data_IF_917293277480
#
_entry.id   IF_917293277480
#
_cell.length_a   1.000
_cell.length_b   1.000
_cell.length_c   1.000
_cell.angle_alpha   90.00
_cell.angle_beta   90.00
_cell.angle_gamma   90.00
#
_symmetry.space_group_name_H-M   'P 1'
#
loop_
_entity.id
_entity.type
_entity.pdbx_description
1 polymer ?
#
# COMPACT_ATOMS: atom_id res chain seq x y z
N UNK A 1 10.55 47.81 35.75
CA UNK A 1 11.57 47.01 37.12
C UNK A 1 13.13 48.29 36.97
N UNK A 2 13.18 48.76 38.57
CA UNK A 2 14.24 49.39 39.03
C UNK A 2 15.76 50.03 38.07
N UNK A 3 15.13 51.30 37.53
CA UNK A 3 16.12 52.09 37.97
C UNK A 3 17.30 52.00 39.18
N UNK A 4 18.27 52.25 39.17
CA UNK A 4 19.35 51.82 40.50
C UNK A 4 20.16 53.52 39.98
N UNK A 5 19.72 54.52 40.36
CA UNK A 5 20.35 55.45 40.41
C UNK A 5 21.82 55.74 41.39
N UNK A 6 23.44 55.49 40.85
CA UNK A 6 24.42 55.85 41.59
C UNK A 6 25.06 57.28 41.79
N UNK A 7 24.26 58.00 42.55
CA UNK A 7 24.99 59.12 42.63
C UNK A 7 26.65 58.86 43.29
N UNK A 8 27.54 58.62 42.34
CA UNK A 8 29.23 58.84 42.66
C UNK A 8 29.10 60.68 43.67
N UNK A 9 30.40 60.31 44.83
CA UNK A 9 30.91 61.22 45.91
C UNK A 9 31.55 62.63 44.99
N UNK A 10 30.82 63.48 45.24
CA UNK A 10 31.78 64.95 44.90
C UNK A 10 32.73 64.42 45.85
N UNK A 11 34.26 64.32 45.26
CA UNK A 11 35.43 64.76 45.75
C UNK A 11 36.06 65.85 45.29
N UNK A 12 36.63 66.59 46.68
CA UNK A 12 37.16 67.59 46.86
C UNK A 12 38.09 68.08 46.21
N UNK A 13 38.73 69.09 45.52
CA UNK A 13 39.77 69.14 44.99
C UNK A 13 40.57 70.01 46.10
N UNK A 14 41.50 69.40 46.67
CA UNK A 14 42.33 69.70 47.61
C UNK A 14 43.57 70.44 46.48
N UNK A 15 43.41 71.47 45.94
CA UNK A 15 44.76 72.23 45.27
C UNK A 15 45.55 72.48 46.51
N UNK A 16 46.37 71.35 46.24
CA UNK A 16 47.97 71.75 47.13
C UNK A 16 48.72 72.37 45.85
N UNK A 17 49.09 73.17 45.80
CA UNK A 17 50.50 73.95 45.49
C UNK A 17 51.84 73.48 45.87
N UNK A 18 52.14 72.75 45.26
CA UNK A 18 53.77 71.94 44.88
C UNK A 18 54.47 73.58 44.17
N UNK A 19 55.48 73.62 44.91
CA UNK A 19 56.61 74.69 44.21
C UNK A 19 56.60 74.46 42.96
N UNK A 20 57.18 75.31 41.98
CA UNK A 20 57.86 74.85 40.77
C UNK A 20 58.94 74.36 41.16
N UNK A 21 58.92 72.28 40.88
CA UNK A 21 60.46 71.68 40.74
C UNK A 21 61.51 72.29 40.24
N UNK A 22 62.82 73.18 40.44
CA UNK A 22 63.71 73.21 39.69
C UNK A 22 63.97 71.89 38.96
N UNK A 23 64.21 72.54 37.77
CA UNK A 23 64.52 71.41 36.45
C UNK A 23 65.79 70.91 36.72
N UNK A 24 66.19 69.35 37.67
CA UNK A 24 67.33 68.94 37.25
C UNK A 24 67.34 68.25 35.93
N UNK A 25 68.28 69.21 35.33
CA UNK A 25 68.69 68.76 33.85
C UNK A 25 69.54 67.43 34.60
N UNK A 26 69.21 66.20 33.93
CA UNK A 26 69.58 64.96 34.15
C UNK A 26 70.87 64.94 32.62
N UNK A 27 71.91 64.61 33.34
CA UNK A 27 73.32 64.12 32.31
C UNK A 27 73.05 63.74 30.78
N UNK A 28 73.39 64.46 29.91
CA UNK A 28 73.21 64.55 28.44
C UNK A 28 72.86 63.31 27.86
N UNK A 29 72.97 61.57 28.74
CA UNK A 29 73.19 60.57 27.73
C UNK A 29 71.37 60.06 28.65
N UNK A 30 71.33 60.83 30.03
CA UNK A 30 69.76 60.40 30.03
C UNK A 30 68.97 61.05 29.71
N UNK A 31 68.84 62.38 28.79
CA UNK A 31 68.12 62.93 27.95
C UNK A 31 68.30 61.97 26.82
N UNK A 32 69.27 61.95 25.96
CA UNK A 32 69.36 61.33 24.69
C UNK A 32 68.57 59.62 25.28
N UNK A 33 68.71 59.17 25.70
CA UNK A 33 67.88 57.77 26.44
C UNK A 33 66.93 58.08 26.78
N UNK A 34 65.99 59.22 27.37
CA UNK A 34 65.09 59.44 27.23
C UNK A 34 64.02 59.35 25.80
N UNK A 35 64.59 60.71 24.98
CA UNK A 35 64.21 60.67 24.03
C UNK A 35 63.94 59.53 22.93
N UNK A 36 64.80 58.50 22.97
CA UNK A 36 64.50 57.30 22.85
C UNK A 36 63.34 56.47 23.32
N UNK A 37 63.84 56.33 24.98
CA UNK A 37 62.00 55.90 24.96
C UNK A 37 61.04 56.28 24.62
N UNK A 38 61.04 57.68 24.54
CA UNK A 38 59.97 58.39 24.04
C UNK A 38 59.52 58.15 22.50
N UNK A 39 60.67 57.94 21.95
CA UNK A 39 59.98 57.87 20.27
C UNK A 39 59.66 56.07 20.40
N UNK A 40 59.98 55.29 21.04
CA UNK A 40 59.91 53.59 21.14
C UNK A 40 58.00 53.40 21.77
N UNK A 41 57.63 54.72 22.71
CA UNK A 41 56.62 54.43 23.18
C UNK A 41 56.08 55.07 22.07
N UNK A 42 55.94 56.31 21.66
CA UNK A 42 55.04 56.37 20.09
C UNK A 42 55.44 55.66 19.32
N UNK A 43 56.05 54.68 19.09
CA UNK A 43 56.29 53.47 17.87
C UNK A 43 55.26 52.49 18.54
N UNK A 44 55.12 52.06 19.45
CA UNK A 44 54.70 51.02 19.92
C UNK A 44 53.20 51.18 20.07
N UNK A 45 52.48 52.72 20.73
CA UNK A 45 51.43 53.27 20.89
C UNK A 45 51.00 53.36 19.30
N UNK A 46 51.51 53.90 18.33
CA UNK A 46 50.93 53.38 16.67
C UNK A 46 50.73 51.93 16.86
N UNK A 47 51.34 50.95 16.48
CA UNK A 47 51.35 49.91 16.10
C UNK A 47 50.17 49.01 17.26
N UNK A 48 49.87 49.67 18.24
CA UNK A 48 48.82 49.42 19.21
C UNK A 48 47.80 50.03 18.70
N UNK A 49 47.56 50.91 18.09
CA UNK A 49 46.51 51.27 17.36
C UNK A 49 46.09 50.97 16.15
N UNK A 50 47.14 50.47 15.60
CA UNK A 50 46.85 50.00 13.93
C UNK A 50 46.32 48.46 14.61
N UNK A 51 46.79 47.94 15.45
CA UNK A 51 46.13 46.41 15.78
C UNK A 51 44.74 46.61 16.24
N UNK A 52 44.37 47.65 17.20
CA UNK A 52 42.88 48.06 17.49
C UNK A 52 41.89 48.21 15.82
N UNK A 53 42.86 49.27 15.23
CA UNK A 53 42.18 49.34 13.91
C UNK A 53 41.89 48.17 13.18
N UNK A 54 42.56 46.83 13.04
CA UNK A 54 42.76 45.69 12.51
C UNK A 54 41.37 44.93 13.11
N UNK A 55 41.55 44.97 14.69
CA UNK A 55 40.39 44.40 15.86
C UNK A 55 38.82 44.97 14.91
N UNK A 56 38.79 46.42 14.84
CA UNK A 56 37.55 46.79 14.53
C UNK A 56 37.10 46.27 13.43
N UNK A 57 37.95 46.37 12.32
CA UNK A 57 37.82 46.08 10.94
C UNK A 57 36.98 44.29 10.80
N UNK A 58 37.93 43.75 11.44
CA UNK A 58 37.79 41.88 12.05
C UNK A 58 35.75 41.88 12.91
N UNK A 59 36.12 43.00 13.24
CA UNK A 59 34.21 42.85 14.18
C UNK A 59 33.48 43.48 12.85
N UNK A 60 33.56 44.31 12.12
CA UNK A 60 32.89 44.52 10.91
C UNK A 60 32.44 43.90 9.84
N UNK A 61 33.75 42.75 9.35
CA UNK A 61 33.75 41.29 8.74
C UNK A 61 32.56 40.51 9.57
N UNK A 62 32.90 40.29 10.79
CA UNK A 62 32.09 39.37 11.26
C UNK A 62 30.74 39.55 11.70
N UNK A 63 30.05 41.03 11.87
CA UNK A 63 28.99 41.54 11.66
C UNK A 63 27.98 41.19 10.48
N UNK A 64 29.11 41.27 9.10
CA UNK A 64 28.67 41.31 7.52
C UNK A 64 28.33 39.76 7.61
N UNK A 65 28.72 38.77 8.15
CA UNK A 65 29.29 37.97 7.90
C UNK A 65 27.54 36.91 8.48
N UNK A 66 27.43 37.68 9.43
CA UNK A 66 26.10 37.64 10.15
C UNK A 66 24.94 37.85 9.83
N UNK A 67 24.89 38.86 8.87
CA UNK A 67 23.63 40.04 8.59
C UNK A 67 23.45 38.28 7.20
N UNK A 68 24.67 38.28 6.30
CA UNK A 68 24.25 37.76 4.81
C UNK A 68 24.04 36.51 5.70
N UNK A 69 24.28 35.58 6.89
CA UNK A 69 23.86 34.21 6.81
C UNK A 69 22.53 34.48 8.06
N UNK A 70 21.99 35.68 8.27
CA UNK A 70 20.53 35.25 8.33
C UNK A 70 19.87 35.78 7.18
N UNK A 71 20.27 36.52 6.15
CA UNK A 71 19.71 36.73 4.94
C UNK A 71 19.43 35.31 3.86
N UNK A 72 20.23 35.14 4.14
CA UNK A 72 20.47 32.91 3.58
C UNK A 72 19.41 32.62 4.24
N UNK A 73 19.68 32.12 5.06
CA UNK A 73 18.80 31.27 6.22
C UNK A 73 16.75 31.83 6.26
N UNK A 74 16.83 33.15 6.00
CA UNK A 74 15.27 33.50 5.93
C UNK A 74 14.81 33.52 3.99
N UNK A 75 15.33 33.44 3.12
CA UNK A 75 15.44 33.48 1.74
C UNK A 75 14.85 31.69 1.72
N UNK A 76 16.00 30.90 2.58
CA UNK A 76 16.00 29.22 2.67
C UNK A 76 14.34 29.05 3.33
N UNK A 77 14.26 29.75 4.19
CA UNK A 77 12.52 29.35 4.85
C UNK A 77 11.20 30.13 4.03
N UNK A 78 11.76 30.84 3.03
CA UNK A 78 10.68 31.58 2.42
C UNK A 78 10.25 30.58 1.15
N UNK A 79 11.47 29.84 0.85
CA UNK A 79 11.18 29.09 -0.34
C UNK A 79 10.97 28.16 -0.06
N UNK A 80 10.91 27.16 0.94
CA UNK A 80 10.84 26.40 1.80
C UNK A 80 8.85 26.31 1.88
N UNK A 81 8.42 27.54 2.51
CA UNK A 81 7.36 27.78 2.65
C UNK A 81 6.20 28.03 1.80
N UNK A 82 6.67 28.86 0.67
CA UNK A 82 6.68 28.43 -0.71
C UNK A 82 6.34 27.40 -1.74
N UNK A 83 6.78 26.32 -1.32
CA UNK A 83 6.91 25.20 -1.68
C UNK A 83 5.94 24.26 -1.49
N UNK A 84 6.42 24.40 0.11
CA UNK A 84 5.01 23.44 0.73
C UNK A 84 3.19 23.73 0.33
N UNK A 85 3.34 25.58 0.75
CA UNK A 85 1.99 26.03 -0.01
C UNK A 85 1.69 25.70 -1.40
N UNK A 86 2.47 25.22 -2.60
CA UNK A 86 2.44 25.20 -3.66
C UNK A 86 2.05 23.48 -3.51
N UNK A 87 2.63 22.71 -2.79
CA UNK A 87 2.13 21.39 -2.47
C UNK A 87 0.89 20.99 -2.04
N UNK A 88 0.24 22.10 -1.21
CA UNK A 88 -0.68 22.06 -0.18
C UNK A 88 -1.96 22.55 -1.52
N UNK A 89 -1.70 23.53 -2.20
CA UNK A 89 -2.61 24.04 -3.21
C UNK A 89 -3.15 22.63 -4.43
N UNK A 90 -1.81 21.65 -4.42
CA UNK A 90 -1.92 20.93 -5.55
C UNK A 90 -2.89 19.31 -4.32
N UNK A 91 -2.74 19.14 -3.50
CA UNK A 91 -3.27 18.31 -2.61
C UNK A 91 -4.87 18.53 -2.73
N UNK A 92 -4.58 19.57 -2.22
CA UNK A 92 -6.26 20.37 -1.92
C UNK A 92 -6.81 19.93 -3.18
N UNK A 93 -6.54 20.31 -4.91
CA UNK A 93 -6.95 20.25 -5.99
C UNK A 93 -7.65 19.34 -6.25
N UNK A 94 -6.66 18.30 -5.80
CA UNK A 94 -6.64 16.46 -6.28
C UNK A 94 -7.65 16.20 -5.39
N UNK A 95 -8.08 16.67 -3.91
CA UNK A 95 -9.39 16.20 -3.33
C UNK A 95 -10.33 16.83 -3.45
N UNK A 96 -10.60 17.69 -3.68
CA UNK A 96 -11.70 18.45 -4.51
C UNK A 96 -12.02 17.33 -5.80
N UNK A 97 -11.27 17.11 -7.03
CA UNK A 97 -11.55 16.48 -8.02
C UNK A 97 -12.05 15.08 -7.62
N UNK A 98 -11.64 14.49 -6.39
CA UNK A 98 -11.84 13.36 -6.04
C UNK A 98 -13.57 13.35 -5.51
N UNK A 99 -13.26 14.25 -4.78
CA UNK A 99 -15.12 14.29 -4.09
C UNK A 99 -16.10 14.46 -5.56
N UNK A 100 -15.69 15.09 -6.33
CA UNK A 100 -16.68 15.23 -7.60
C UNK A 100 -16.59 13.58 -8.10
N UNK A 101 -15.79 12.98 -8.25
CA UNK A 101 -15.36 11.58 -8.80
C UNK A 101 -16.24 10.78 -8.10
N UNK A 102 -16.68 10.96 -6.90
CA UNK A 102 -17.25 10.16 -5.95
C UNK A 102 -18.51 10.62 -6.13
N UNK A 103 -18.94 11.54 -6.27
CA UNK A 103 -20.36 12.05 -6.56
C UNK A 103 -21.07 11.98 -7.64
N UNK A 104 -19.92 11.56 -8.93
CA UNK A 104 -20.05 11.08 -10.32
C UNK A 104 -21.16 9.55 -9.92
N UNK A 105 -20.03 8.75 -9.43
CA UNK A 105 -19.99 7.30 -9.22
C UNK A 105 -21.21 7.17 -8.05
N UNK A 106 -21.86 7.97 -7.13
CA UNK A 106 -23.06 7.64 -6.31
C UNK A 106 -24.13 8.14 -7.47
N UNK A 107 -23.94 9.42 -8.19
CA UNK A 107 -25.13 9.23 -9.12
C UNK A 107 -25.78 8.20 -9.96
N UNK A 108 -24.31 7.63 -10.64
CA UNK A 108 -24.58 6.13 -11.75
C UNK A 108 -25.18 5.45 -11.12
N UNK A 109 -24.72 4.68 -9.18
CA UNK A 109 -25.38 3.95 -8.42
C UNK A 109 -26.79 3.80 -8.22
N UNK A 110 -27.44 5.16 -8.28
CA UNK A 110 -28.68 5.85 -7.57
C UNK A 110 -29.39 4.83 -9.10
N UNK A 111 -29.10 5.69 -10.60
CA UNK A 111 -29.30 5.76 -11.71
C UNK A 111 -29.41 3.98 -12.09
N UNK A 112 -28.39 3.20 -11.63
CA UNK A 112 -28.35 1.90 -11.70
C UNK A 112 -29.72 1.16 -10.80
N UNK A 113 -29.75 1.28 -10.07
CA UNK A 113 -30.53 0.96 -8.75
C UNK A 113 -32.02 1.48 -9.24
N UNK A 114 -32.21 2.32 -9.75
CA UNK A 114 -33.55 2.22 -10.42
C UNK A 114 -33.73 1.85 -11.67
N UNK A 115 -32.77 1.46 -12.55
CA UNK A 115 -32.61 0.29 -13.49
C UNK A 115 -33.46 -1.38 -12.88
N UNK A 116 -32.80 -1.45 -11.92
CA UNK A 116 -32.59 -3.08 -11.34
C UNK A 116 -34.17 -2.87 -11.17
N UNK A 117 -34.99 -2.25 -9.91
CA UNK A 117 -35.84 -2.02 -9.87
C UNK A 117 -37.18 -2.00 -10.68
N UNK A 118 -36.86 -1.13 -11.88
CA UNK A 118 -37.93 -1.27 -13.42
C UNK A 118 -37.91 -2.97 -13.73
N UNK A 119 -36.41 -3.13 -14.08
CA UNK A 119 -36.03 -4.67 -14.61
C UNK A 119 -36.88 -5.44 -13.29
N UNK A 120 -36.82 -5.62 -12.27
CA UNK A 120 -37.65 -6.43 -11.08
C UNK A 120 -39.38 -6.14 -11.68
N UNK A 121 -39.53 -4.94 -11.53
CA UNK A 121 -41.29 -4.29 -12.22
C UNK A 121 -41.81 -5.37 -13.41
N UNK A 122 -40.23 -4.70 -14.63
CA UNK A 122 -41.06 -5.98 -15.20
C UNK A 122 -41.23 -7.56 -15.42
N UNK A 123 -39.93 -8.09 -14.77
CA UNK A 123 -40.02 -9.63 -14.65
C UNK A 123 -41.38 -10.13 -13.78
N UNK A 124 -41.51 -8.95 -12.61
CA UNK A 124 -43.36 -9.45 -11.91
C UNK A 124 -43.96 -9.37 -12.88
N UNK A 125 -44.24 -8.51 -13.71
CA UNK A 125 -45.43 -8.14 -14.43
C UNK A 125 -46.12 -9.42 -15.43
N UNK A 126 -44.02 -10.07 -15.65
CA UNK A 126 -44.14 -10.63 -16.90
C UNK A 126 -44.64 -12.01 -15.97
N UNK A 127 -44.09 -12.41 -15.08
CA UNK A 127 -44.66 -13.71 -13.96
C UNK A 127 -46.05 -13.74 -13.71
N UNK A 128 -46.96 -12.68 -13.60
CA UNK A 128 -47.84 -12.30 -13.63
C UNK A 128 -48.86 -12.95 -14.35
N UNK A 129 -48.60 -12.50 -15.64
CA UNK A 129 -49.15 -12.32 -16.81
C UNK A 129 -49.05 -14.14 -17.25
N UNK A 130 -47.98 -14.55 -17.42
CA UNK A 130 -47.40 -16.26 -17.35
C UNK A 130 -48.45 -17.11 -16.40
N UNK A 131 -48.32 -16.36 -15.21
CA UNK A 131 -49.63 -17.11 -14.36
C UNK A 131 -51.31 -17.12 -14.46
N UNK A 132 -51.22 -15.67 -15.27
CA UNK A 132 -52.99 -16.04 -16.11
C UNK A 132 -52.75 -16.78 -17.00
N UNK A 133 -52.17 -17.24 -17.80
CA UNK A 133 -52.14 -18.02 -19.17
C UNK A 133 -51.79 -19.06 -18.74
N UNK A 134 -51.61 -19.74 -17.36
CA UNK A 134 -51.48 -21.01 -16.81
C UNK A 134 -52.93 -21.76 -16.38
N UNK A 135 -53.52 -20.57 -15.86
CA UNK A 135 -54.61 -20.41 -15.31
C UNK A 135 -55.76 -20.98 -16.54
N UNK A 136 -55.85 -19.77 -17.50
CA UNK A 136 -56.47 -20.22 -18.87
C UNK A 136 -56.15 -21.70 -19.66
N UNK A 137 -55.29 -21.69 -19.55
CA UNK A 137 -54.68 -23.56 -19.88
C UNK A 137 -55.60 -24.64 -19.33
N UNK A 138 -55.51 -24.41 -18.21
CA UNK A 138 -56.19 -24.90 -17.22
C UNK A 138 -57.53 -25.38 -17.40
N UNK A 139 -58.12 -23.82 -17.79
CA UNK A 139 -59.32 -23.95 -17.47
C UNK A 139 -59.75 -24.50 -19.16
N UNK A 140 -58.69 -24.36 -19.96
CA UNK A 140 -59.44 -25.22 -21.54
C UNK A 140 -59.18 -26.38 -21.65
N UNK A 141 -58.21 -26.99 -20.75
CA UNK A 141 -58.10 -28.29 -20.35
C UNK A 141 -59.33 -29.31 -19.68
N UNK A 142 -60.08 -28.50 -18.75
CA UNK A 142 -61.16 -28.75 -18.01
C UNK A 142 -62.66 -28.64 -19.40
N UNK A 143 -62.53 -27.54 -19.96
CA UNK A 143 -63.76 -28.07 -20.89
C UNK A 143 -63.25 -29.11 -22.23
N UNK A 144 -61.85 -28.92 -21.93
CA UNK A 144 -61.80 -30.17 -23.12
C UNK A 144 -62.07 -31.74 -22.55
N UNK A 145 -61.79 -31.54 -21.49
CA UNK A 145 -62.06 -32.98 -20.80
C UNK A 145 -63.68 -33.12 -20.43
N UNK A 146 -64.33 -31.89 -20.36
CA UNK A 146 -65.68 -32.25 -20.27
C UNK A 146 -66.47 -32.71 -21.62
N UNK A 147 -65.72 -32.08 -22.57
CA UNK A 147 -66.06 -32.39 -24.13
C UNK A 147 -65.92 -33.92 -24.32
N UNK A 148 -64.89 -34.43 -24.19
CA UNK A 148 -64.87 -35.74 -23.97
C UNK A 148 -65.11 -36.74 -23.78
N UNK A 149 -65.92 -36.17 -22.05
CA UNK A 149 -66.82 -36.93 -21.58
C UNK A 149 -67.94 -37.33 -21.90
N UNK A 150 -68.38 -36.41 -23.19
CA UNK A 150 -69.77 -36.20 -23.24
C UNK A 150 -69.91 -36.44 -24.78
N UNK A 151 -68.93 -36.54 -25.13
CA UNK A 151 -69.24 -37.23 -27.29
C UNK A 151 -68.66 -38.81 -26.79
N UNK A 152 -68.16 -39.57 -25.71
CA UNK A 152 -67.93 -40.85 -25.83
C UNK A 152 -69.05 -41.87 -25.54
N UNK A 153 -69.94 -41.79 -26.22
CA UNK A 153 -70.54 -42.73 -26.36
C UNK A 153 -70.73 -43.27 -27.92
N UNK A 154 -69.68 -43.87 -28.21
CA UNK A 154 -69.67 -44.86 -29.45
C UNK A 154 -68.97 -46.17 -29.10
N UNK A 155 -70.09 -47.56 -29.04
CA UNK A 155 -69.63 -48.95 -28.51
C UNK A 155 -68.37 -49.48 -29.50
N UNK A 156 -66.96 -49.58 -29.07
CA UNK A 156 -66.15 -50.26 -29.87
C UNK A 156 -66.11 -51.88 -29.14
N UNK A 157 -66.21 -52.54 -29.91
CA UNK A 157 -65.96 -53.69 -30.09
C UNK A 157 -64.46 -53.84 -29.21
N UNK A 158 -64.19 -54.77 -28.26
CA UNK A 158 -63.01 -55.52 -28.02
C UNK A 158 -62.25 -56.30 -29.20
N UNK A 159 -60.85 -55.83 -29.15
CA UNK A 159 -59.63 -56.73 -29.21
C UNK A 159 -58.08 -56.91 -28.72
N UNK A 160 -58.21 -57.63 -28.28
CA UNK A 160 -57.17 -58.25 -26.90
C UNK A 160 -55.99 -58.15 -27.45
N UNK A 161 -54.93 -58.04 -26.79
CA UNK A 161 -53.45 -57.98 -26.74
C UNK A 161 -52.47 -56.80 -26.62
N UNK A 162 -51.78 -56.95 -26.30
CA UNK A 162 -50.48 -58.07 -25.24
C UNK A 162 -49.74 -57.23 -24.95
N UNK A 163 -49.76 -57.45 -23.55
CA UNK A 163 -48.40 -57.18 -22.27
C UNK A 163 -47.21 -56.86 -23.35
N UNK A 164 -46.26 -56.35 -23.25
CA UNK A 164 -44.57 -56.84 -22.85
C UNK A 164 -44.49 -56.50 -22.08
N UNK A 165 -43.29 -57.50 -21.23
CA UNK A 165 -42.84 -58.09 -20.64
C UNK A 165 -41.67 -57.26 -19.89
N UNK A 166 -40.94 -57.23 -18.80
CA UNK A 166 -39.86 -56.85 -17.94
C UNK A 166 -38.64 -57.39 -18.72
N UNK A 167 -37.42 -56.98 -18.66
CA UNK A 167 -36.44 -57.64 -18.99
C UNK A 167 -35.55 -57.83 -17.41
N UNK A 168 -34.69 -58.85 -17.45
CA UNK A 168 -34.11 -59.07 -16.11
C UNK A 168 -32.37 -58.56 -15.80
N UNK A 169 -32.16 -57.99 -14.16
CA UNK A 169 -31.54 -57.94 -13.52
C UNK A 169 -30.03 -59.09 -14.08
N UNK A 170 -29.47 -59.21 -14.62
CA UNK A 170 -28.03 -59.67 -14.70
C UNK A 170 -27.09 -59.04 -13.58
N UNK A 171 -26.71 -59.46 -12.59
CA UNK A 171 -25.46 -58.99 -11.94
C UNK A 171 -24.52 -60.52 -12.03
N UNK A 172 -22.90 -59.87 -12.06
CA UNK A 172 -22.22 -60.71 -12.29
C UNK A 172 -21.57 -60.48 -10.80
N UNK A 173 -21.64 -61.92 -10.11
CA UNK A 173 -20.50 -62.20 -8.94
C UNK A 173 -19.31 -61.98 -9.32
N UNK A 174 -18.21 -61.59 -8.80
CA UNK A 174 -16.44 -61.83 -9.38
C UNK A 174 -16.10 -61.46 -7.88
N UNK A 175 -15.76 -62.72 -7.82
CA UNK A 175 -14.62 -63.10 -6.79
C UNK A 175 -13.43 -62.36 -6.36
N UNK A 176 -13.35 -61.94 -5.42
CA UNK A 176 -11.99 -62.38 -4.55
C UNK A 176 -10.82 -62.34 -5.32
N UNK A 177 -10.02 -61.48 -5.55
CA UNK A 177 -8.44 -61.78 -5.68
C UNK A 177 -7.69 -60.03 -6.13
N UNK A 178 -7.61 -59.58 -4.56
CA UNK A 178 -6.49 -58.53 -5.01
C UNK A 178 -5.90 -58.38 -3.78
N UNK A 179 -4.37 -58.76 -3.90
CA UNK A 179 -3.16 -58.62 -2.91
C UNK A 179 -3.26 -56.67 -3.32
N UNK A 180 -3.66 -56.14 -2.21
CA UNK A 180 -3.31 -54.97 -2.01
C UNK A 180 -1.61 -54.14 -2.76
N UNK A 181 -2.17 -53.80 -3.58
CA UNK A 181 -0.64 -52.96 -4.55
C UNK A 181 -0.02 -51.84 -3.09
N UNK A 182 1.21 -51.80 -2.68
CA UNK A 182 2.08 -50.74 -1.92
C UNK A 182 0.87 -49.53 -2.17
N UNK A 183 0.91 -48.77 -1.86
CA UNK A 183 0.15 -47.64 -1.49
C UNK A 183 0.82 -46.48 -2.28
N UNK A 184 0.36 -46.34 -3.89
CA UNK A 184 0.56 -45.72 -4.44
C UNK A 184 1.10 -43.90 -4.18
N UNK A 185 2.61 -43.58 -3.88
CA UNK A 185 3.04 -42.42 -3.51
C UNK A 185 1.96 -41.41 -4.12
N UNK A 186 0.96 -40.58 -3.68
CA UNK A 186 0.04 -39.99 -4.35
C UNK A 186 0.76 -38.82 -5.13
N UNK A 187 0.45 -39.17 -6.63
CA UNK A 187 0.66 -38.55 -7.97
C UNK A 187 0.73 -37.35 -7.51
N UNK A 188 1.95 -36.17 -7.46
CA UNK A 188 1.28 -34.58 -7.67
C UNK A 188 0.24 -34.36 -8.50
N UNK A 189 -1.02 -33.65 -7.92
CA UNK A 189 -1.67 -33.39 -8.69
C UNK A 189 -1.59 -32.92 -9.92
N UNK A 190 -2.29 -33.21 -10.88
CA UNK A 190 -2.49 -33.11 -12.29
C UNK A 190 -2.29 -31.43 -12.19
N UNK A 191 -2.00 -30.22 -13.11
CA UNK A 191 -1.40 -28.53 -12.90
C UNK A 191 -3.02 -28.67 -13.42
N UNK A 192 -3.92 -27.26 -12.91
CA UNK A 192 -5.43 -27.49 -13.17
C UNK A 192 -5.30 -25.62 -13.50
N UNK A 193 -4.69 -25.62 -14.77
CA UNK A 193 -5.07 -23.86 -15.16
C UNK A 193 -5.93 -23.75 -14.37
N UNK A 194 -7.27 -24.06 -14.88
CA UNK A 194 -8.33 -22.45 -13.92
C UNK A 194 -8.31 -22.26 -12.61
N UNK A 195 -7.76 -23.44 -11.89
CA UNK A 195 -7.97 -23.34 -10.43
C UNK A 195 -6.46 -22.38 -10.28
N UNK A 196 -5.18 -22.59 -10.63
CA UNK A 196 -4.22 -21.30 -11.11
C UNK A 196 -4.62 -19.99 -11.15
N UNK A 197 -5.62 -19.59 -11.91
CA UNK A 197 -5.87 -18.63 -12.62
C UNK A 197 -6.92 -17.96 -11.98
N UNK A 198 -7.42 -18.77 -11.12
CA UNK A 198 -8.19 -17.84 -9.98
C UNK A 198 -8.00 -17.51 -8.93
N UNK A 199 -6.31 -18.69 -8.52
CA UNK A 199 -6.07 -18.23 -7.30
C UNK A 199 -4.90 -17.36 -7.52
N UNK A 200 -3.72 -17.19 -8.91
CA UNK A 200 -3.13 -15.86 -9.54
C UNK A 200 -3.72 -14.59 -8.93
N UNK A 201 -5.21 -14.61 -8.91
CA UNK A 201 -5.91 -13.74 -9.25
C UNK A 201 -6.14 -12.77 -7.66
N UNK A 202 -6.37 -14.18 -7.36
CA UNK A 202 -6.60 -13.54 -5.86
C UNK A 202 -6.08 -12.85 -4.72
N UNK A 203 -6.97 -12.03 -4.25
CA UNK A 203 -6.16 -10.75 -3.15
C UNK A 203 -5.84 -11.71 -1.82
N UNK A 204 -5.14 -11.57 -0.95
CA UNK A 204 -4.91 -11.83 0.42
C UNK A 204 -6.01 -10.81 1.20
N UNK A 205 -6.82 -11.68 2.02
CA UNK A 205 -7.72 -11.05 2.52
C UNK A 205 -7.26 -10.34 3.47
N UNK A 206 -8.24 -9.10 4.08
CA UNK A 206 -7.77 -8.48 5.30
C UNK A 206 -7.97 -9.16 6.69
N UNK A 207 -7.00 -10.22 7.31
CA UNK A 207 -7.20 -10.34 8.44
C UNK A 207 -7.88 -9.67 9.59
N UNK A 208 -8.88 -9.56 9.79
CA UNK A 208 -9.69 -8.71 10.75
C UNK A 208 -10.52 -10.10 11.55
N UNK A 209 -11.34 -9.32 12.06
CA UNK A 209 -12.62 -9.92 13.66
C UNK A 209 -13.71 -10.04 12.53
N UNK A 210 -14.33 -9.52 11.16
CA UNK A 210 -15.22 -9.81 9.99
C UNK A 210 -15.31 -10.92 9.52
N UNK A 211 -13.94 -11.41 9.35
CA UNK A 211 -13.73 -12.71 8.50
C UNK A 211 -14.43 -14.05 8.78
N UNK A 212 -15.40 -14.85 7.58
CA UNK A 212 -15.76 -15.84 8.49
C UNK A 212 -15.05 -17.25 8.20
N UNK A 213 -15.24 -18.19 9.21
CA UNK A 213 -14.60 -19.28 9.49
C UNK A 213 -14.38 -19.87 7.92
N UNK A 214 -14.95 -19.98 7.25
CA UNK A 214 -14.87 -20.78 6.17
C UNK A 214 -13.49 -19.81 5.32
N UNK A 215 -14.20 -18.50 4.64
CA UNK A 215 -13.05 -18.14 4.50
C UNK A 215 -11.21 -18.05 4.94
N UNK A 216 -11.24 -18.68 5.95
CA UNK A 216 -10.14 -18.01 6.73
C UNK A 216 -9.56 -19.70 6.58
N UNK A 217 -10.70 -20.91 7.06
CA UNK A 217 -10.02 -22.16 6.57
C UNK A 217 -9.35 -22.21 4.78
N UNK A 218 -10.29 -21.52 4.03
CA UNK A 218 -10.29 -21.44 2.33
C UNK A 218 -8.55 -20.90 2.26
N UNK A 219 -8.30 -19.80 3.07
CA UNK A 219 -6.99 -19.60 2.70
C UNK A 219 -5.91 -20.05 3.42
N UNK A 220 -6.35 -20.89 4.58
CA UNK A 220 -5.41 -21.32 4.89
C UNK A 220 -4.66 -22.59 4.42
N UNK A 221 -5.68 -23.33 3.49
CA UNK A 221 -5.10 -24.80 2.98
C UNK A 221 -4.74 -23.99 1.47
N UNK A 222 -4.82 -23.27 0.61
CA UNK A 222 -4.70 -22.00 -0.17
C UNK A 222 -2.96 -21.68 0.07
N UNK A 223 -2.71 -21.52 1.54
CA UNK A 223 -1.33 -21.24 2.20
C UNK A 223 -0.60 -22.74 2.80
N UNK A 224 -0.98 -23.42 2.23
CA UNK A 224 -0.59 -24.75 2.52
C UNK A 224 -0.53 -25.31 4.03
N UNK A 225 -1.19 -25.17 5.20
CA UNK A 225 -1.65 -25.17 6.14
C UNK A 225 -2.77 -26.23 7.02
N UNK A 226 -3.06 -26.79 6.23
CA UNK A 226 -4.16 -28.22 6.18
C UNK A 226 -4.02 -28.50 7.57
N UNK A 227 -2.38 -29.63 7.43
CA UNK A 227 -2.06 -29.98 8.79
C UNK A 227 -2.38 -29.30 10.27
N UNK A 228 -2.12 -28.14 9.93
CA UNK A 228 -2.44 -27.02 11.63
C UNK A 228 -3.62 -26.88 11.65
N UNK A 229 -4.74 -26.96 10.47
CA UNK A 229 -5.91 -26.57 10.64
C UNK A 229 -6.78 -27.18 11.44
N UNK A 230 -6.63 -28.17 11.66
CA UNK A 230 -7.12 -29.54 12.34
C UNK A 230 -6.97 -29.51 13.71
N UNK A 231 -6.01 -28.70 14.43
CA UNK A 231 -5.37 -28.13 16.00
C UNK A 231 -6.34 -26.76 16.18
N UNK A 232 -6.89 -25.84 14.94
CA UNK A 232 -7.47 -25.07 15.03
C UNK A 232 -8.88 -25.20 15.61
N UNK A 233 -9.58 -24.93 16.78
CA UNK A 233 -10.68 -25.12 16.78
C UNK A 233 -11.66 -23.35 17.02
N UNK A 234 -10.92 -22.70 17.36
CA UNK A 234 -11.47 -21.35 18.03
C UNK A 234 -11.68 -20.00 16.56
N UNK A 235 -11.75 -19.53 16.18
CA UNK A 235 -11.86 -18.10 15.09
C UNK A 235 -10.48 -17.51 15.22
N UNK A 236 -10.03 -17.06 16.56
CA UNK A 236 -9.25 -16.32 16.80
C UNK A 236 -7.55 -17.10 16.66
N UNK A 237 -7.21 -18.29 17.23
CA UNK A 237 -6.86 -18.79 16.28
C UNK A 237 -6.21 -19.54 15.07
N UNK A 238 -7.29 -19.42 14.33
CA UNK A 238 -7.60 -19.45 13.06
C UNK A 238 -7.06 -17.83 11.90
N UNK A 239 -7.32 -16.83 12.71
CA UNK A 239 -6.73 -15.48 12.09
C UNK A 239 -5.12 -15.27 12.61
N UNK A 240 -5.00 -15.76 14.31
CA UNK A 240 -3.61 -15.70 14.30
C UNK A 240 -2.48 -16.73 13.69
N UNK A 241 -3.13 -18.07 13.16
CA UNK A 241 -2.12 -18.76 11.85
C UNK A 241 -2.22 -18.50 10.57
N UNK A 242 -3.32 -17.61 10.31
CA UNK A 242 -3.79 -17.23 8.59
C UNK A 242 -2.30 -15.81 8.86
N UNK A 243 -2.32 -15.06 10.08
CA UNK A 243 -1.08 -14.29 9.75
C UNK A 243 -0.06 -14.78 10.03
N UNK A 244 0.68 -15.68 10.55
CA UNK A 244 1.83 -16.74 10.23
C UNK A 244 1.96 -17.32 8.74
N UNK A 245 0.85 -17.18 8.22
CA UNK A 245 1.06 -18.30 6.86
C UNK A 245 0.84 -17.29 6.20
N UNK A 246 0.89 -15.67 6.12
CA UNK A 246 0.13 -14.89 4.76
C UNK A 246 1.97 -15.01 4.04
N UNK A 247 2.64 -15.18 4.06
CA UNK A 247 4.11 -14.89 3.42
C UNK A 247 4.13 -16.59 2.35
N UNK A 248 3.37 -17.84 3.04
CA UNK A 248 3.80 -19.30 2.71
C UNK A 248 2.47 -18.66 1.16
N UNK A 249 1.26 -18.16 1.94
CA UNK A 249 0.46 -17.73 0.81
C UNK A 249 0.62 -17.48 -0.14
N UNK A 250 1.74 -15.88 -0.17
CA UNK A 250 2.40 -15.42 -1.31
C UNK A 250 2.97 -16.15 -2.18
N UNK A 251 3.98 -16.97 -1.53
CA UNK A 251 4.52 -18.01 -1.81
C UNK A 251 3.73 -18.87 -2.94
N UNK A 252 2.96 -20.05 -2.86
CA UNK A 252 2.18 -20.28 -3.53
C UNK A 252 1.62 -19.75 -4.79
N UNK A 253 0.45 -18.60 -3.99
CA UNK A 253 0.51 -17.65 -5.21
C UNK A 253 1.11 -17.39 -6.22
N UNK A 254 2.85 -16.69 -5.86
CA UNK A 254 3.84 -16.73 -6.94
C UNK A 254 4.05 -18.05 -8.07
N UNK A 255 3.95 -19.28 -7.30
CA UNK A 255 4.19 -20.46 -8.12
C UNK A 255 3.17 -20.47 -8.71
N UNK A 256 2.09 -20.54 -8.39
CA UNK A 256 0.70 -20.68 -9.27
C UNK A 256 1.03 -19.14 -10.37
N UNK A 257 1.29 -18.26 -10.08
CA UNK A 257 1.35 -16.98 -11.13
C UNK A 257 2.72 -17.66 -12.53
N UNK A 258 3.40 -18.53 -11.98
CA UNK A 258 4.71 -19.13 -12.74
C UNK A 258 4.23 -20.35 -13.72
N UNK A 259 3.11 -20.91 -13.36
CA UNK A 259 2.40 -21.56 -14.01
C UNK A 259 1.75 -21.17 -15.68
N UNK A 260 0.90 -20.38 -15.29
CA UNK A 260 0.06 -19.11 -16.29
C UNK A 260 1.14 -18.89 -17.61
N UNK A 261 0.46 -18.47 -19.03
CA UNK A 261 1.35 -17.64 -19.66
C UNK A 261 2.00 -16.36 -19.03
N UNK A 262 3.39 -16.38 -19.57
CA UNK A 262 3.72 -14.91 -18.70
C UNK A 262 3.27 -13.96 -18.54
N UNK A 263 2.70 -13.51 -19.84
CA UNK A 263 2.33 -12.04 -20.01
C UNK A 263 0.85 -12.05 -19.11
N UNK A 264 0.57 -13.09 -18.73
CA UNK A 264 -0.97 -13.38 -17.57
C UNK A 264 -0.50 -13.60 -16.56
N UNK A 265 0.74 -14.36 -16.10
CA UNK A 265 1.63 -14.83 -14.83
C UNK A 265 2.05 -13.29 -14.24
N UNK A 266 2.85 -12.87 -15.30
CA UNK A 266 3.83 -11.75 -14.52
C UNK A 266 2.54 -10.19 -14.21
N UNK A 267 1.29 -10.08 -15.04
CA UNK A 267 0.55 -9.29 -14.83
C UNK A 267 -0.21 -9.25 -13.41
N UNK A 268 -0.75 -10.91 -13.32
CA UNK A 268 -1.37 -11.29 -12.29
C UNK A 268 -0.48 -11.09 -10.92
N UNK A 269 0.76 -11.50 -11.07
CA UNK A 269 1.93 -11.54 -9.21
C UNK A 269 1.86 -10.04 -9.07
N UNK A 270 2.06 -9.25 -9.86
CA UNK A 270 2.05 -7.61 -9.58
C UNK A 270 0.40 -6.73 -8.98
N UNK A 271 -0.22 -7.36 -9.59
CA UNK A 271 -1.96 -6.96 -9.59
C UNK A 271 -1.86 -5.93 -10.25
N UNK A 272 -1.74 -6.13 -11.50
CA UNK A 272 -1.76 -5.32 -12.96
C UNK A 272 -2.75 -5.44 -13.50
N UNK A 273 -4.39 -4.43 -13.85
CA UNK A 273 -5.28 -4.52 -14.50
C UNK A 273 -4.92 -4.92 -16.08
N UNK A 274 -5.67 -5.74 -16.63
CA UNK A 274 -5.25 -6.39 -18.36
C UNK A 274 -4.80 -4.59 -18.82
N UNK A 275 -5.78 -3.93 -18.60
CA UNK A 275 -5.98 -2.54 -19.81
C UNK A 275 -4.75 -1.65 -19.03
N UNK A 276 -4.33 -1.53 -18.12
CA UNK A 276 -3.32 -0.55 -17.41
C UNK A 276 -2.18 -0.45 -17.90
N UNK A 277 -1.96 0.78 -18.98
CA UNK A 277 -0.27 0.96 -19.79
C UNK A 277 0.20 1.02 -18.30
N UNK A 278 1.60 0.44 -19.07
CA UNK A 278 2.70 0.54 -17.75
C UNK A 278 3.59 1.67 -17.40
N UNK A 279 2.93 2.98 -17.31
CA UNK A 279 3.18 4.32 -17.89
C UNK A 279 3.98 4.86 -16.62
N UNK A 280 3.88 3.97 -15.21
CA UNK A 280 4.68 4.67 -14.45
C UNK A 280 5.43 3.28 -13.54
N UNK A 281 7.15 3.55 -13.92
CA UNK A 281 7.99 2.47 -12.96
C UNK A 281 7.79 2.64 -11.62
N UNK A 282 6.88 3.74 -11.02
CA UNK A 282 7.23 3.81 -9.37
C UNK A 282 6.30 3.10 -8.82
N UNK A 283 5.20 2.74 -8.91
CA UNK A 283 3.81 0.91 -8.57
C UNK A 283 4.59 0.14 -8.49
N UNK A 284 5.42 -0.33 -9.78
CA UNK A 284 5.87 -1.97 -10.08
C UNK A 284 7.27 -1.84 -9.61
N UNK A 285 7.79 -0.67 -9.16
CA UNK A 285 9.13 -0.68 -8.18
C UNK A 285 9.25 -1.12 -6.55
N UNK A 286 7.80 -0.57 -6.35
CA UNK A 286 7.21 -0.55 -4.77
C UNK A 286 6.52 -2.18 -4.88
N UNK A 287 5.60 -2.36 -5.90
CA UNK A 287 5.33 -3.71 -5.57
C UNK A 287 6.18 -5.06 -5.73
N UNK A 288 7.09 -4.90 -6.40
CA UNK A 288 8.39 -5.77 -6.45
C UNK A 288 9.00 -5.42 -5.09
N UNK A 289 9.67 -4.46 -4.75
CA UNK A 289 10.06 -4.72 -3.13
C UNK A 289 9.32 -5.44 -2.43
N UNK A 290 7.92 -5.06 -2.08
CA UNK A 290 7.16 -5.78 -1.30
C UNK A 290 7.36 -6.74 -1.16
N UNK A 291 6.82 -7.78 -2.78
CA UNK A 291 6.91 -8.65 -2.92
C UNK A 291 8.74 -9.69 -2.67
N UNK A 292 9.42 -8.67 -2.30
CA UNK A 292 10.56 -9.74 -2.16
C UNK A 292 10.98 -9.52 -0.39
N UNK A 293 10.20 -8.63 -0.60
CA UNK A 293 10.45 -9.19 1.46
C UNK A 293 9.44 -10.36 2.33
N UNK A 294 8.23 -10.47 1.09
CA UNK A 294 7.85 -11.77 1.50
C UNK A 294 7.89 -13.01 0.98
N UNK A 295 8.20 -12.98 -0.30
CA UNK A 295 8.60 -14.19 -0.93
C UNK A 295 10.00 -14.83 -0.68
N UNK A 296 11.27 -13.94 0.21
CA UNK A 296 12.43 -14.39 0.37
C UNK A 296 12.70 -15.97 1.10
N UNK A 297 13.48 -16.58 0.56
CA UNK A 297 13.72 -18.14 1.06
C UNK A 297 13.81 -18.04 2.79
N UNK A 298 14.47 -17.10 3.05
CA UNK A 298 15.12 -16.70 4.44
C UNK A 298 14.19 -16.48 5.46
N UNK A 299 12.71 -16.26 5.01
CA UNK A 299 11.46 -15.68 6.05
C UNK A 299 10.62 -16.60 5.51
N UNK A 300 10.96 -17.87 4.56
CA UNK A 300 9.91 -19.02 4.17
C UNK A 300 11.27 -20.22 4.60
N UNK A 301 11.88 -20.67 5.74
CA UNK A 301 12.66 -21.58 5.62
C UNK A 301 11.47 -22.74 5.61
N UNK A 302 12.06 -24.28 5.07
CA UNK A 302 11.35 -25.36 4.52
C UNK A 302 10.23 -25.34 4.06
N UNK A 303 10.02 -23.89 3.05
CA UNK A 303 9.11 -23.88 2.26
C UNK A 303 9.64 -24.20 0.58
N UNK A 304 9.08 -25.59 -0.02
CA UNK A 304 10.02 -25.82 -1.09
C UNK A 304 9.77 -25.30 -2.29
N UNK A 305 8.67 -24.07 -2.43
CA UNK A 305 7.97 -23.36 -3.32
C UNK A 305 8.79 -21.77 -2.55
N UNK A 306 9.37 -21.74 -2.04
CA UNK A 306 10.32 -20.03 -1.66
C UNK A 306 11.14 -19.55 -2.85
N UNK A 307 11.88 -20.24 -3.02
CA UNK A 307 13.02 -20.38 -3.83
C UNK A 307 12.54 -20.03 -5.24
N UNK A 308 11.97 -21.08 -6.15
CA UNK A 308 11.48 -20.86 -7.54
C UNK A 308 10.55 -19.46 -7.62
N UNK A 309 9.48 -19.70 -6.33
CA UNK A 309 8.83 -17.93 -6.56
C UNK A 309 9.81 -16.71 -6.65
N UNK A 310 10.59 -16.99 -5.90
CA UNK A 310 11.55 -15.55 -5.86
C UNK A 310 11.72 -15.31 -6.98
N UNK A 311 12.70 -16.91 -7.99
CA UNK A 311 13.45 -16.60 -8.95
C UNK A 311 11.98 -16.09 -10.27
N UNK A 312 11.27 -16.37 -9.96
CA UNK A 312 10.03 -16.12 -11.02
C UNK A 312 9.72 -14.28 -10.73
N UNK A 313 9.33 -14.17 -9.31
CA UNK A 313 9.34 -12.72 -8.96
C UNK A 313 10.23 -11.60 -9.95
N UNK A 314 11.28 -11.95 -9.73
CA UNK A 314 12.60 -11.80 -10.42
C UNK A 314 13.08 -10.92 -11.88
N UNK A 315 12.74 -12.38 -12.22
CA UNK A 315 12.27 -12.69 -13.79
C UNK A 315 10.60 -12.07 -14.47
N UNK A 316 10.03 -12.05 -13.92
CA UNK A 316 8.97 -11.27 -13.91
C UNK A 316 9.22 -9.54 -13.72
N UNK A 317 9.60 -9.39 -13.04
CA UNK A 317 10.03 -7.58 -12.66
C UNK A 317 11.01 -7.17 -13.88
N UNK A 318 12.33 -7.77 -14.22
CA UNK A 318 12.87 -7.84 -15.46
C UNK A 318 12.06 -7.75 -16.90
N UNK A 319 11.46 -8.54 -16.81
CA UNK A 319 10.42 -8.73 -18.09
C UNK A 319 9.25 -7.15 -18.01
N UNK A 320 8.85 -6.82 -17.31
CA UNK A 320 7.90 -5.76 -16.96
C UNK A 320 8.83 -4.91 -16.97
N UNK A 321 9.56 -4.79 -16.51
CA UNK A 321 10.39 -3.10 -16.79
C UNK A 321 11.20 -3.29 -18.27
N UNK A 322 11.36 -4.08 -18.63
CA UNK A 322 11.93 -3.84 -20.22
C UNK A 322 10.30 -3.38 -21.09
N UNK A 323 9.46 -4.25 -20.88
CA UNK A 323 8.43 -4.20 -21.75
C UNK A 323 7.99 -2.32 -21.06
N UNK A 324 7.67 -1.96 -20.01
CA UNK A 324 7.64 -0.72 -19.66
C UNK A 324 7.84 0.60 -20.32
N UNK A 325 9.49 0.26 -20.87
CA UNK A 325 10.50 1.35 -21.87
C UNK A 325 10.06 0.87 -23.49
N UNK A 326 8.99 -0.06 -23.93
CA UNK A 326 8.94 -0.55 -25.19
C UNK A 326 7.81 1.12 -25.71
#
# INVERSE_FOLDING_TARGET
MAQFGYKGPRGVAAALLMPPSQSFQGPPEAQARNAQLEKEVQRLQGLLAAERAKGDELKEWDLKLKEKERALNQRDEDTEVKRLNAQYVELSARYLQQQQEIEEYKADIEAWEEEVEQEKARAQAAQAEAAALRRKVEELDRELAAYKAGSGKRPQKKKRGREPSSPPRHGPDTADDNAEPPPAQPTPPEPNPAADEVFAAAKPPTLNGSLSVPVLRQFLTQAGADAELRFCTEKEELIALAGQRVNAWHVRRAAACSRLPLARGDRALFWLDPGSAFSKHGPLAKAFRELCLRLHPDKNPGDALATPAFQYLQEAHERMKKAARA
#
